data_IF_120716211121
#
_entry.id   IF_120716211121
#
_cell.length_a   1.000
_cell.length_b   1.000
_cell.length_c   1.000
_cell.angle_alpha   90.00
_cell.angle_beta   90.00
_cell.angle_gamma   90.00
#
_symmetry.space_group_name_H-M   'P 1'
#
loop_
_entity.id
_entity.type
_entity.pdbx_description
1 polymer ?
#
# COMPACT_ATOMS: atom_id res chain seq x y z
N UNK A 1 -18.16 -14.08 18.14
CA UNK A 1 -18.01 -14.00 17.12
C UNK A 1 -17.61 -14.49 16.45
N UNK A 2 -17.93 -14.47 15.34
CA UNK A 2 -17.39 -14.80 14.52
C UNK A 2 -16.52 -14.31 14.55
N UNK A 3 -15.57 -15.52 13.68
CA UNK A 3 -14.13 -14.87 13.39
C UNK A 3 -14.55 -13.94 11.74
N UNK A 4 -13.71 -13.24 11.97
CA UNK A 4 -13.95 -12.80 10.36
C UNK A 4 -12.74 -13.20 9.68
N UNK A 5 -13.81 -13.53 7.87
CA UNK A 5 -12.68 -13.84 7.30
C UNK A 5 -12.01 -13.29 6.88
N UNK A 6 -10.72 -13.64 6.53
CA UNK A 6 -9.64 -12.53 5.92
C UNK A 6 -9.54 -12.09 4.75
N UNK A 7 -10.72 -11.23 5.07
CA UNK A 7 -11.20 -10.65 3.34
C UNK A 7 -10.28 -9.07 3.65
N UNK A 8 -10.22 -8.45 2.98
CA UNK A 8 -9.85 -6.82 2.84
C UNK A 8 -11.07 -6.49 2.56
N UNK A 9 -10.84 -5.56 3.53
CA UNK A 9 -12.17 -4.34 3.61
C UNK A 9 -11.53 -3.37 3.35
N UNK A 10 -12.78 -2.37 2.60
CA UNK A 10 -12.59 -1.13 2.51
C UNK A 10 -12.64 0.11 2.82
N UNK A 11 -12.12 0.85 3.17
CA UNK A 11 -10.74 1.42 2.16
C UNK A 11 -9.74 0.17 3.22
N UNK A 12 -9.05 -0.36 1.61
CA UNK A 12 -7.62 -0.73 2.65
C UNK A 12 -6.31 -0.18 3.06
N UNK A 13 -5.76 -0.48 3.85
CA UNK A 13 -4.44 0.07 4.94
C UNK A 13 -3.53 0.31 3.90
N UNK A 14 -3.01 1.19 3.50
CA UNK A 14 -1.81 1.57 2.61
C UNK A 14 -0.55 2.19 3.40
N UNK A 15 0.25 1.55 3.63
CA UNK A 15 1.38 2.33 3.90
C UNK A 15 2.04 2.54 3.15
N UNK A 16 2.46 3.83 2.19
CA UNK A 16 3.55 3.91 1.77
C UNK A 16 5.10 4.30 2.42
N UNK A 17 6.16 4.06 1.77
CA UNK A 17 7.42 4.25 2.26
C UNK A 17 7.80 5.08 1.51
N UNK A 18 8.28 6.65 1.81
CA UNK A 18 9.08 7.21 1.15
C UNK A 18 10.10 7.68 1.29
N UNK A 19 10.51 8.76 0.49
CA UNK A 19 12.01 9.74 0.59
C UNK A 19 12.53 10.79 0.14
N UNK A 20 12.30 11.50 0.32
CA UNK A 20 13.43 12.92 -0.35
C UNK A 20 13.51 12.70 -1.79
N UNK A 21 13.35 13.45 -2.41
CA UNK A 21 13.94 13.46 -3.91
C UNK A 21 13.32 12.74 -4.80
N UNK A 22 12.44 11.84 -4.97
CA UNK A 22 11.90 10.56 -5.69
C UNK A 22 10.61 10.83 -6.38
N UNK A 23 11.03 10.82 -7.64
CA UNK A 23 9.89 10.67 -8.48
C UNK A 23 8.70 10.24 -8.91
N UNK A 24 9.62 8.92 -8.64
CA UNK A 24 8.01 7.41 -8.25
C UNK A 24 7.71 7.55 -7.13
N UNK A 25 8.16 8.41 -6.00
CA UNK A 25 7.26 8.33 -4.77
C UNK A 25 5.93 9.23 -5.17
N UNK A 26 6.55 10.53 -5.97
CA UNK A 26 5.67 11.49 -6.32
C UNK A 26 4.91 10.79 -6.84
N UNK A 27 4.84 9.73 -7.77
CA UNK A 27 3.52 9.09 -9.02
C UNK A 27 2.94 8.24 -8.03
N UNK A 28 3.38 7.25 -6.67
CA UNK A 28 2.80 6.83 -6.04
C UNK A 28 2.23 7.53 -5.73
N UNK A 29 2.17 8.36 -4.79
CA UNK A 29 1.39 9.62 -4.44
C UNK A 29 0.30 9.85 -5.01
N UNK A 30 0.33 9.85 -6.16
CA UNK A 30 -1.09 10.63 -7.43
C UNK A 30 -1.86 9.36 -7.78
N UNK A 31 -1.42 8.19 -7.68
CA UNK A 31 -1.97 6.79 -7.67
C UNK A 31 -2.62 6.43 -6.82
N UNK A 32 -1.55 6.73 -5.11
CA UNK A 32 -2.82 6.25 -4.09
C UNK A 32 -3.73 7.27 -3.90
N UNK A 33 -3.29 8.66 -4.21
CA UNK A 33 -4.78 10.17 -3.49
C UNK A 33 -5.98 9.55 -4.64
N UNK A 34 -5.66 8.88 -5.74
CA UNK A 34 -7.08 9.30 -7.09
C UNK A 34 -8.07 7.97 -6.04
N UNK A 35 -7.10 6.52 -5.82
CA UNK A 35 -7.62 5.51 -5.15
C UNK A 35 -8.44 5.80 -4.31
N UNK A 36 -7.59 6.42 -3.21
CA UNK A 36 -8.34 7.19 -1.48
C UNK A 36 -9.58 8.25 -1.27
N UNK A 37 -9.32 8.84 -3.14
CA UNK A 37 -10.71 9.55 -3.68
C UNK A 37 -12.23 8.96 -3.71
N UNK A 38 -11.24 7.91 -4.34
CA UNK A 38 -12.77 6.50 -4.51
C UNK A 38 -12.84 5.52 -3.08
N UNK A 39 -12.15 6.13 -2.18
CA UNK A 39 -12.40 5.20 -0.56
C UNK A 39 -11.70 3.73 -0.93
N UNK A 40 -10.73 3.71 -1.79
CA UNK A 40 -10.59 2.04 -2.27
C UNK A 40 -9.32 2.29 -1.09
N UNK A 41 -8.70 3.36 -0.57
CA UNK A 41 -7.74 3.00 0.24
C UNK A 41 -7.79 4.30 1.32
N UNK A 42 -6.59 3.69 2.49
CA UNK A 42 -6.48 4.74 3.41
C UNK A 42 -4.87 4.76 3.76
N UNK A 43 -4.47 6.03 3.06
CA UNK A 43 -3.06 6.01 3.13
C UNK A 43 -2.53 6.81 4.37
N UNK A 44 -1.10 5.95 4.89
CA UNK A 44 -0.30 6.42 5.45
C UNK A 44 1.19 6.90 5.31
N UNK A 45 2.07 7.44 4.95
CA UNK A 45 3.18 7.59 4.66
C UNK A 45 4.31 7.60 5.54
N UNK A 46 5.23 6.99 5.48
CA UNK A 46 6.11 6.37 6.47
C UNK A 46 7.25 6.60 5.37
N UNK A 47 8.68 7.86 6.18
CA UNK A 47 9.85 8.18 5.59
C UNK A 47 10.39 6.79 6.10
N UNK A 48 11.18 6.33 4.52
CA UNK A 48 12.22 5.34 4.61
C UNK A 48 13.60 5.22 5.18
N UNK A 49 13.97 6.60 5.20
CA UNK A 49 15.21 6.88 6.31
C UNK A 49 14.81 7.02 7.47
N UNK A 50 13.45 7.33 8.30
CA UNK A 50 13.65 6.81 9.19
C UNK A 50 13.65 5.50 10.09
N UNK A 51 13.52 6.02 11.27
CA UNK A 51 13.72 4.72 12.22
C UNK A 51 12.79 3.63 11.60
N UNK A 52 11.17 3.94 11.97
CA UNK A 52 10.37 3.20 11.60
C UNK A 52 9.88 2.82 10.16
N UNK A 53 10.76 3.66 9.26
CA UNK A 53 10.34 3.27 7.61
C UNK A 53 12.02 2.38 7.48
N UNK A 54 12.71 2.03 8.19
CA UNK A 54 13.90 1.42 8.04
C UNK A 54 13.16 -0.13 8.21
N UNK A 55 13.14 -0.04 9.51
CA UNK A 55 12.11 -1.29 10.18
C UNK A 55 11.17 -2.11 9.29
N UNK A 56 10.63 -1.42 8.76
CA UNK A 56 8.84 -1.65 7.61
C UNK A 56 9.52 -1.93 6.53
N UNK A 57 10.82 -1.45 6.24
CA UNK A 57 11.75 -2.13 4.90
C UNK A 57 12.45 -3.40 4.95
N UNK A 58 13.46 -3.46 6.37
CA UNK A 58 13.79 -4.70 6.28
C UNK A 58 12.69 -5.93 6.25
N UNK A 59 12.09 -5.40 7.30
CA UNK A 59 10.67 -6.68 7.77
C UNK A 59 10.13 -7.37 6.34
N UNK A 60 9.98 -6.52 5.38
CA UNK A 60 8.92 -7.05 4.31
C UNK A 60 9.97 -6.74 3.12
N UNK A 61 11.03 -6.82 2.73
CA UNK A 61 11.79 -6.53 1.74
C UNK A 61 12.17 -5.59 1.05
N UNK A 62 11.69 -4.46 1.28
CA UNK A 62 11.60 -3.26 0.58
C UNK A 62 12.82 -2.88 0.02
N UNK A 63 13.21 -2.87 -0.95
CA UNK A 63 14.92 -2.64 -1.08
C UNK A 63 14.80 -1.17 -1.31
N UNK A 64 13.46 -0.66 -2.40
CA UNK A 64 14.09 1.40 -1.75
C UNK A 64 12.87 1.65 -2.24
N UNK A 65 12.70 3.10 -2.30
CA UNK A 65 11.35 3.97 -2.36
C UNK A 65 10.69 4.05 -3.49
N UNK A 66 9.65 4.02 -4.22
CA UNK A 66 8.35 3.55 -3.19
C UNK A 66 8.34 2.61 -2.35
N UNK A 67 7.69 2.40 -0.99
CA UNK A 67 7.55 0.78 -0.87
C UNK A 67 5.98 0.85 -0.78
N UNK A 68 5.33 -0.27 -1.16
CA UNK A 68 3.76 0.09 -0.98
C UNK A 68 3.77 -1.85 -0.04
N UNK A 69 2.96 -1.29 1.54
CA UNK A 69 2.04 -1.68 2.24
C UNK A 69 1.11 -2.06 2.12
N UNK A 70 -0.05 -3.44 1.98
CA UNK A 70 -1.35 -3.26 2.02
C UNK A 70 -1.87 -4.18 2.54
N UNK A 71 -2.40 -3.66 3.79
CA UNK A 71 -3.01 -4.23 5.77
C UNK A 71 -1.80 -5.35 5.83
N UNK A 72 -0.27 -4.00 6.17
CA UNK A 72 0.80 -4.34 6.65
C UNK A 72 1.54 -5.64 5.97
N UNK A 73 0.77 -5.96 4.41
CA UNK A 73 1.93 -6.83 3.74
C UNK A 73 2.36 -6.59 2.73
N UNK A 74 3.61 -6.53 1.99
CA UNK A 74 3.84 -6.02 1.22
C UNK A 74 3.41 -6.48 -0.41
N UNK A 75 3.47 -5.06 -1.34
CA UNK A 75 2.59 -5.39 -2.69
C UNK A 75 3.69 -4.76 -3.55
N UNK A 76 4.73 -4.05 -3.57
CA UNK A 76 5.80 -3.91 -4.19
C UNK A 76 6.75 -2.41 -3.72
N UNK A 77 7.49 -2.70 -4.63
CA UNK A 77 8.53 -1.36 -4.27
C UNK A 77 9.15 -0.84 -5.66
N UNK A 78 9.42 0.30 -5.81
CA UNK A 78 9.76 0.95 -7.01
C UNK A 78 8.21 1.49 -7.65
N UNK A 79 8.96 1.83 -8.91
CA UNK A 79 7.32 2.00 -9.46
C UNK A 79 5.64 1.40 -9.33
N UNK A 80 4.93 1.56 -8.44
CA UNK A 80 3.73 1.63 -7.94
C UNK A 80 2.83 1.50 -9.67
N UNK A 81 2.34 0.41 -9.72
CA UNK A 81 1.29 0.06 -10.66
C UNK A 81 -0.21 0.03 -10.55
N UNK A 82 -0.99 1.30 -11.10
CA UNK A 82 -1.85 1.19 -10.35
C UNK A 82 -2.95 0.55 -11.03
N UNK A 83 -2.52 -0.36 -11.97
CA UNK A 83 -3.78 -1.51 -13.03
C UNK A 83 -3.38 -2.70 -12.01
N UNK A 84 -2.42 -2.73 -11.32
CA UNK A 84 -2.01 -4.16 -10.58
C UNK A 84 -2.72 -4.02 -9.35
N UNK A 85 -2.59 -2.48 -8.63
CA UNK A 85 -3.08 -2.64 -7.52
C UNK A 85 -4.43 -2.45 -7.17
N UNK A 86 -5.20 -1.89 -8.32
CA UNK A 86 -6.59 -1.91 -8.62
C UNK A 86 -6.71 -3.53 -8.52
N UNK A 87 -6.97 -4.31 -9.30
CA UNK A 87 -6.75 -5.60 -9.27
C UNK A 87 -6.92 -6.45 -8.34
N UNK A 88 -5.78 -6.09 -6.99
CA UNK A 88 -5.40 -6.91 -6.38
C UNK A 88 -6.62 -6.07 -4.90
N UNK A 89 -6.95 -4.91 -5.27
CA UNK A 89 -7.91 -4.28 -3.99
C UNK A 89 -9.33 -5.14 -4.64
N UNK A 90 -9.81 -5.21 -6.17
CA UNK A 90 -10.84 -5.68 -6.15
C UNK A 90 -10.89 -7.47 -6.28
N UNK A 91 -9.95 -7.96 -6.20
CA UNK A 91 -10.02 -9.42 -5.90
C UNK A 91 -10.29 -9.48 -4.56
N UNK A 92 -9.72 -8.58 -3.97
CA UNK A 92 -9.72 -9.29 -2.17
C UNK A 92 -11.26 -8.25 -1.87
N UNK A 93 -11.88 -7.50 -2.43
CA UNK A 93 -13.01 -6.53 -1.77
C UNK A 93 -14.05 -8.27 -2.42
N UNK A 94 -13.77 -8.63 -3.99
CA UNK A 94 -14.91 -9.84 -4.54
C UNK A 94 -14.76 -10.94 -3.47
N UNK A 95 -12.99 -11.32 -2.93
CA UNK A 95 -13.05 -12.57 -2.31
C UNK A 95 -14.66 -12.33 -0.76
N UNK A 96 -14.14 -11.46 -0.33
CA UNK A 96 -15.65 -11.33 0.70
C UNK A 96 -16.59 -11.40 0.50
N UNK A 97 -17.13 -11.70 -1.02
CA UNK A 97 -18.51 -12.33 -0.99
C UNK A 97 -18.58 -13.94 -1.49
N UNK A 98 -17.60 -14.75 -1.43
CA UNK A 98 -17.92 -15.68 -1.38
C UNK A 98 -17.75 -16.80 -0.16
#
# INVERSE_FOLDING_TARGET
MTSQPKTLQLPAQVTLLTQPDCALCVRAKTVLTRLADERLVAVTEVDLTGTEGRALALAHGVLFAPGVLVEGQPFSYGRLSEKKLRRHLSRAGSAGTT
#
